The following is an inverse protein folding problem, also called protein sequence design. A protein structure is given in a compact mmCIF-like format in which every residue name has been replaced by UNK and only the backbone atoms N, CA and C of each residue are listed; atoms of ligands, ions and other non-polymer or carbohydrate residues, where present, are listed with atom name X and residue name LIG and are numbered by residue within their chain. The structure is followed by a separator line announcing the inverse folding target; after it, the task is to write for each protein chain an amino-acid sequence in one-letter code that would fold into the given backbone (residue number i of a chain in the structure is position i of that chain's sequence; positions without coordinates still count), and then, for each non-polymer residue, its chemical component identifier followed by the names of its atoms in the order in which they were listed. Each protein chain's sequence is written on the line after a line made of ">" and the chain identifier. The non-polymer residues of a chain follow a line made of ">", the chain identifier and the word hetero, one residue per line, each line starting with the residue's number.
data_IF_318158150965
#
_entry.id   IF_318158150965
#
_cell.length_a   1.000
_cell.length_b   1.000
_cell.length_c   1.000
_cell.angle_alpha   90.00
_cell.angle_beta   90.00
_cell.angle_gamma   90.00
#
_symmetry.space_group_name_H-M   'P 1'
#
loop_
_entity.id
_entity.type
_entity.pdbx_description
1 polymer ?
#
# COMPACT_ATOMS: atom_id res chain seq x y z
N UNK A 1 -66.63 38.63 54.08
CA UNK A 1 -66.43 36.67 53.51
C UNK A 1 -66.63 36.74 52.22
N UNK A 2 -66.24 37.68 51.68
CA UNK A 2 -66.45 37.37 49.88
C UNK A 2 -65.37 37.62 49.09
N UNK A 3 -64.12 38.10 49.58
CA UNK A 3 -62.85 38.24 48.58
C UNK A 3 -61.69 36.87 48.47
N UNK A 4 -62.20 36.02 49.41
CA UNK A 4 -61.09 35.06 49.29
C UNK A 4 -61.86 33.87 48.74
N UNK A 5 -63.00 33.76 48.37
CA UNK A 5 -63.65 32.86 47.53
C UNK A 5 -63.61 33.22 45.74
N UNK A 6 -63.25 34.70 45.80
CA UNK A 6 -63.15 35.01 44.18
C UNK A 6 -61.94 34.51 43.99
N UNK A 7 -60.44 35.12 44.70
CA UNK A 7 -59.29 34.19 44.45
C UNK A 7 -59.04 33.09 44.37
N UNK A 8 -59.56 32.44 44.69
CA UNK A 8 -59.73 30.47 44.88
C UNK A 8 -60.01 30.33 43.48
N UNK A 9 -61.16 31.11 42.44
CA UNK A 9 -61.80 30.50 41.41
C UNK A 9 -60.99 30.85 40.44
N UNK A 10 -60.67 32.52 40.24
CA UNK A 10 -59.54 32.73 39.20
C UNK A 10 -58.51 32.29 39.38
N UNK A 11 -57.77 31.65 40.55
CA UNK A 11 -56.36 31.20 40.32
C UNK A 11 -56.44 29.44 40.09
N UNK A 12 -57.73 28.76 40.23
CA UNK A 12 -57.78 27.69 39.50
C UNK A 12 -58.14 27.81 38.10
N UNK A 13 -58.78 28.65 37.91
CA UNK A 13 -59.47 28.77 36.24
C UNK A 13 -58.26 29.25 35.35
N UNK A 14 -57.42 29.91 35.89
CA UNK A 14 -55.89 30.27 34.93
C UNK A 14 -54.91 28.98 35.26
N UNK A 15 -54.89 28.18 36.29
CA UNK A 15 -54.22 26.41 36.49
C UNK A 15 -54.39 25.66 35.08
N UNK A 16 -56.14 25.82 35.11
CA UNK A 16 -56.74 24.73 34.20
C UNK A 16 -56.28 25.18 32.42
N UNK A 17 -56.72 26.63 32.13
CA UNK A 17 -56.39 26.97 30.88
C UNK A 17 -54.59 26.96 30.54
N UNK A 18 -53.70 26.72 31.53
CA UNK A 18 -52.57 26.99 31.34
C UNK A 18 -52.21 24.96 31.23
N UNK A 19 -52.98 24.30 31.73
CA UNK A 19 -52.60 23.21 31.62
C UNK A 19 -53.39 22.46 30.40
N UNK A 20 -54.61 23.14 30.27
CA UNK A 20 -54.86 22.73 28.69
C UNK A 20 -54.15 23.64 27.24
N UNK A 21 -53.47 24.37 27.56
CA UNK A 21 -52.37 25.21 26.74
C UNK A 21 -51.23 24.10 26.55
N UNK A 22 -50.96 23.70 27.57
CA UNK A 22 -49.84 22.81 27.70
C UNK A 22 -50.29 21.34 26.99
N UNK A 23 -51.85 21.08 27.53
CA UNK A 23 -51.82 19.44 26.71
C UNK A 23 -51.95 19.50 25.12
N UNK A 24 -52.81 21.08 24.62
CA UNK A 24 -52.84 21.04 22.87
C UNK A 24 -51.49 21.40 22.45
N UNK A 25 -50.14 21.78 23.05
CA UNK A 25 -49.12 21.82 22.53
C UNK A 25 -48.92 20.39 22.64
N UNK A 26 -48.39 19.65 23.66
CA UNK A 26 -47.69 18.61 23.74
C UNK A 26 -48.72 17.54 22.52
N UNK A 27 -49.71 17.74 21.81
CA UNK A 27 -50.67 17.16 21.29
C UNK A 27 -50.14 17.55 19.85
N UNK A 28 -49.89 18.62 19.38
CA UNK A 28 -49.56 19.10 18.13
C UNK A 28 -48.37 18.80 17.55
N UNK A 29 -47.30 18.81 18.90
CA UNK A 29 -45.80 18.10 18.49
C UNK A 29 -45.68 16.73 18.77
N UNK A 30 -46.53 15.45 18.59
CA UNK A 30 -46.39 14.61 18.63
C UNK A 30 -47.37 14.27 17.46
N UNK A 31 -48.54 15.08 16.83
CA UNK A 31 -48.74 14.63 15.60
C UNK A 31 -48.26 15.23 14.06
N UNK A 32 -47.02 16.00 15.11
CA UNK A 32 -46.39 16.45 13.31
C UNK A 32 -45.02 16.06 13.47
N UNK A 33 -44.42 14.44 13.73
CA UNK A 33 -43.88 13.99 13.61
C UNK A 33 -43.91 12.45 12.91
N UNK A 34 -44.23 12.46 11.87
CA UNK A 34 -44.21 11.13 10.66
C UNK A 34 -42.86 10.80 11.13
N UNK A 35 -42.56 10.06 12.05
CA UNK A 35 -41.04 9.12 11.84
C UNK A 35 -40.80 8.58 10.39
N UNK A 36 -40.39 9.17 9.35
CA UNK A 36 -40.12 8.23 7.90
C UNK A 36 -38.99 7.47 8.27
N UNK A 37 -39.35 6.38 9.21
CA UNK A 37 -38.05 5.20 9.08
C UNK A 37 -37.09 4.95 7.38
N UNK A 38 -38.17 5.27 6.32
CA UNK A 38 -37.92 4.78 5.37
C UNK A 38 -36.51 5.82 4.63
N UNK A 39 -36.04 7.25 4.95
CA UNK A 39 -35.16 8.10 5.04
C UNK A 39 -34.10 8.15 5.45
N UNK A 40 -33.89 7.60 6.80
CA UNK A 40 -32.40 7.06 7.34
C UNK A 40 -31.54 5.76 6.41
N UNK A 41 -32.43 4.90 5.66
CA UNK A 41 -31.90 3.95 4.94
C UNK A 41 -31.22 4.19 4.13
N UNK A 42 -31.56 5.06 2.93
CA UNK A 42 -31.29 6.09 1.70
C UNK A 42 -30.23 6.81 1.79
N UNK A 43 -29.99 7.34 3.25
CA UNK A 43 -29.40 8.12 3.13
C UNK A 43 -27.63 7.57 4.05
N UNK A 44 -28.28 6.90 4.63
CA UNK A 44 -26.66 5.61 4.98
C UNK A 44 -26.30 4.92 3.73
N UNK A 45 -27.28 4.18 3.32
CA UNK A 45 -26.96 3.57 1.84
C UNK A 45 -26.31 4.83 0.63
N UNK A 46 -26.62 5.53 1.03
CA UNK A 46 -25.85 7.03 -0.28
C UNK A 46 -24.48 7.43 0.14
N UNK A 47 -24.53 7.26 1.42
CA UNK A 47 -22.84 7.97 2.31
C UNK A 47 -22.40 6.54 2.07
N UNK A 48 -22.38 5.28 2.20
CA UNK A 48 -21.28 4.34 1.89
C UNK A 48 -20.97 4.33 0.54
N UNK A 49 -22.28 4.52 -0.18
CA UNK A 49 -22.01 4.36 -1.83
C UNK A 49 -20.54 5.45 -1.96
N UNK A 50 -20.94 7.14 -1.60
CA UNK A 50 -19.69 7.92 -2.08
C UNK A 50 -18.61 7.20 -1.20
N UNK A 51 -18.39 6.86 -0.20
CA UNK A 51 -16.97 6.28 0.75
C UNK A 51 -16.44 5.03 -0.04
N UNK A 52 -17.04 4.36 -0.27
CA UNK A 52 -16.46 3.05 -1.62
C UNK A 52 -16.16 3.87 -2.49
N UNK A 53 -17.06 5.09 -3.62
CA UNK A 53 -16.45 5.25 -4.71
C UNK A 53 -15.31 6.15 -4.55
N UNK A 54 -15.52 6.87 -2.99
CA UNK A 54 -13.92 7.99 -3.48
C UNK A 54 -12.65 6.52 -2.74
N UNK A 55 -12.80 5.83 -2.07
CA UNK A 55 -12.13 4.97 -1.58
C UNK A 55 -11.02 4.19 -3.25
N UNK A 56 -12.30 4.03 -3.87
CA UNK A 56 -11.83 3.13 -5.38
C UNK A 56 -11.22 4.21 -5.88
N UNK A 57 -11.30 5.43 -6.45
CA UNK A 57 -10.52 6.65 -6.78
C UNK A 57 -9.62 6.67 -6.26
N UNK A 58 -9.34 6.94 -4.34
CA UNK A 58 -7.76 7.10 -4.59
C UNK A 58 -7.39 5.91 -4.31
N UNK A 59 -7.60 4.96 -4.53
CA UNK A 59 -7.00 3.75 -4.69
C UNK A 59 -6.06 3.80 -6.32
N UNK A 60 -6.94 3.90 -7.11
CA UNK A 60 -6.69 4.02 -8.73
C UNK A 60 -5.56 4.99 -8.58
N UNK A 61 -5.80 6.03 -7.98
CA UNK A 61 -4.85 7.57 -8.23
C UNK A 61 -3.49 7.18 -7.39
N UNK A 62 -3.81 6.52 -6.30
CA UNK A 62 -2.48 6.13 -5.74
C UNK A 62 -1.61 5.21 -6.44
N UNK A 63 -2.13 4.13 -6.47
CA UNK A 63 -1.68 3.45 -8.16
C UNK A 63 -0.77 3.83 -8.79
N UNK A 64 -1.75 4.95 -9.98
CA UNK A 64 -1.23 5.71 -10.76
C UNK A 64 -0.03 6.27 -10.33
N UNK A 65 -0.01 7.15 -9.44
CA UNK A 65 0.79 8.00 -8.87
C UNK A 65 2.49 7.01 -8.21
N UNK A 66 1.71 5.74 -7.70
CA UNK A 66 2.88 5.43 -7.45
C UNK A 66 3.71 4.17 -8.61
N UNK A 67 3.52 4.67 -9.17
CA UNK A 67 3.98 3.96 -11.03
C UNK A 67 5.00 5.22 -11.64
N UNK A 68 4.85 6.54 -10.80
CA UNK A 68 5.21 7.51 -11.28
C UNK A 68 6.67 7.20 -10.59
N UNK A 69 6.55 6.90 -9.58
CA UNK A 69 7.60 7.40 -8.15
C UNK A 69 8.51 5.92 -8.62
N UNK A 70 8.36 5.00 -9.56
CA UNK A 70 9.46 4.05 -9.65
C UNK A 70 10.27 4.17 -9.87
N UNK A 71 11.47 3.57 -9.18
CA UNK A 71 12.55 3.89 -9.93
C UNK A 71 13.11 3.31 -11.36
N UNK A 72 13.70 3.91 -12.00
CA UNK A 72 13.53 3.16 -13.24
C UNK A 72 15.00 3.21 -14.13
N UNK A 73 15.75 2.76 -13.47
CA UNK A 73 17.40 2.46 -14.02
C UNK A 73 17.29 1.43 -15.00
N UNK A 74 17.33 2.20 -16.39
CA UNK A 74 17.67 1.17 -17.34
C UNK A 74 18.27 -0.28 -17.45
N UNK A 75 19.70 0.10 -17.25
CA UNK A 75 20.69 -1.16 -16.17
C UNK A 75 20.04 -2.02 -15.31
N UNK A 76 19.58 -1.32 -14.30
CA UNK A 76 19.00 -2.29 -13.37
C UNK A 76 17.48 -3.29 -13.57
N UNK A 77 16.90 -2.30 -14.36
CA UNK A 77 16.22 -3.05 -15.37
C UNK A 77 15.90 -4.03 -16.03
N UNK A 78 16.93 -3.66 -16.83
CA UNK A 78 17.59 -5.04 -18.01
C UNK A 78 17.79 -6.04 -17.45
N UNK A 79 18.98 -5.81 -16.06
CA UNK A 79 19.61 -7.07 -15.61
C UNK A 79 18.32 -7.67 -14.97
N UNK A 80 17.65 -7.32 -14.18
CA UNK A 80 16.58 -8.05 -13.94
C UNK A 80 15.47 -8.48 -14.66
N UNK A 81 15.57 -7.87 -15.50
CA UNK A 81 13.78 -8.21 -16.27
C UNK A 81 14.77 -9.51 -17.30
N UNK A 82 15.73 -9.37 -17.42
CA UNK A 82 16.93 -10.29 -18.28
C UNK A 82 16.64 -11.68 -17.51
N UNK A 83 17.55 -11.80 -15.99
CA UNK A 83 16.56 -12.84 -15.32
C UNK A 83 15.50 -13.55 -15.36
N UNK A 84 14.47 -12.76 -15.40
CA UNK A 84 13.18 -13.50 -15.92
C UNK A 84 13.04 -13.86 -16.97
N UNK A 85 13.71 -13.53 -17.81
CA UNK A 85 13.55 -13.99 -19.04
C UNK A 85 14.10 -15.70 -19.51
N UNK A 86 15.62 -15.87 -18.83
CA UNK A 86 15.93 -16.84 -18.75
C UNK A 86 15.19 -18.01 -18.34
N UNK A 87 15.21 -19.22 -18.79
CA UNK A 87 14.61 -20.60 -18.35
C UNK A 87 14.74 -21.04 -17.32
N UNK A 88 13.97 -21.43 -16.50
CA UNK A 88 14.01 -21.81 -15.25
C UNK A 88 15.23 -23.36 -15.30
N UNK A 89 16.55 -23.09 -14.31
CA UNK A 89 17.29 -24.13 -14.02
C UNK A 89 18.09 -24.40 -14.91
N UNK A 90 18.20 -23.60 -15.67
CA UNK A 90 19.70 -23.34 -16.93
C UNK A 90 20.58 -22.84 -16.85
N UNK A 91 20.92 -21.97 -15.15
CA UNK A 91 22.29 -21.28 -15.31
C UNK A 91 23.01 -22.14 -14.02
N UNK A 92 24.22 -22.65 -14.19
CA UNK A 92 25.11 -23.31 -13.52
C UNK A 92 25.40 -22.28 -12.79
N UNK A 93 25.96 -20.94 -12.99
CA UNK A 93 27.15 -20.38 -11.81
C UNK A 93 26.12 -18.88 -11.93
N UNK A 94 25.36 -18.69 -10.95
CA UNK A 94 25.15 -17.00 -10.29
C UNK A 94 26.14 -16.40 -9.55
N UNK A 95 26.08 -15.12 -10.19
CA UNK A 95 26.74 -13.46 -10.03
C UNK A 95 25.84 -12.92 -9.40
N UNK A 96 26.35 -12.45 -7.96
CA UNK A 96 25.23 -11.71 -7.00
C UNK A 96 25.97 -10.27 -6.51
N UNK A 97 25.71 -9.51 -6.71
CA UNK A 97 26.80 -8.73 -6.62
C UNK A 97 26.36 -6.67 -6.96
N UNK A 98 26.92 -6.00 -7.08
CA UNK A 98 26.85 -4.64 -7.37
C UNK A 98 27.37 -4.28 -9.08
N UNK A 99 27.46 -3.42 -9.63
CA UNK A 99 27.90 -3.24 -10.78
C UNK A 99 29.13 -4.21 -12.25
N UNK A 100 29.96 -4.48 -10.94
CA UNK A 100 31.27 -5.20 -10.94
C UNK A 100 30.53 -6.64 -11.86
N UNK A 101 29.55 -6.92 -11.03
CA UNK A 101 29.54 -8.61 -11.54
C UNK A 101 29.02 -8.63 -13.11
N UNK A 102 28.29 -7.46 -13.62
CA UNK A 102 27.94 -7.32 -14.87
C UNK A 102 28.80 -6.47 -15.93
N UNK A 103 29.68 -5.79 -15.00
CA UNK A 103 30.84 -4.91 -16.15
C UNK A 103 32.21 -5.42 -15.85
N UNK A 104 32.19 -6.15 -15.24
CA UNK A 104 33.88 -6.90 -15.53
C UNK A 104 33.95 -8.10 -15.75
N UNK A 105 32.32 -9.25 -15.59
CA UNK A 105 32.62 -9.98 -16.18
C UNK A 105 31.53 -10.71 -17.83
N UNK A 106 32.32 -11.42 -18.28
CA UNK A 106 31.29 -11.91 -19.61
C UNK A 106 30.72 -12.94 -19.65
N UNK A 107 29.82 -13.28 -19.59
CA UNK A 107 28.27 -14.73 -19.07
C UNK A 107 29.23 -15.38 -21.17
N UNK A 108 29.11 -14.44 -22.10
CA UNK A 108 29.57 -15.01 -23.17
C UNK A 108 30.90 -15.35 -23.42
N UNK A 109 31.72 -14.95 -22.55
CA UNK A 109 32.76 -15.55 -22.92
C UNK A 109 33.21 -16.63 -22.03
N UNK A 110 32.88 -16.68 -21.17
CA UNK A 110 32.15 -17.74 -20.00
C UNK A 110 32.11 -19.30 -20.35
N UNK A 111 31.29 -18.85 -21.43
CA UNK A 111 30.06 -20.03 -22.16
C UNK A 111 31.21 -20.49 -23.31
N UNK A 112 32.00 -19.49 -24.09
CA UNK A 112 32.76 -20.26 -24.80
C UNK A 112 33.78 -20.67 -24.70
N UNK A 113 34.60 -20.00 -23.70
CA UNK A 113 36.08 -21.01 -23.19
C UNK A 113 35.79 -22.15 -22.41
N UNK A 114 34.49 -22.48 -21.31
CA UNK A 114 34.67 -22.94 -20.07
C UNK A 114 33.31 -24.45 -20.23
N UNK A 115 32.01 -24.00 -21.50
CA UNK A 115 30.86 -24.36 -21.24
C UNK A 115 29.93 -24.05 -19.86
N UNK A 116 30.19 -23.51 -19.57
CA UNK A 116 29.33 -23.73 -18.01
C UNK A 116 27.98 -22.00 -18.72
N UNK A 117 27.11 -22.28 -18.27
CA UNK A 117 26.18 -21.14 -18.04
C UNK A 117 25.79 -20.33 -17.13
N UNK A 118 25.97 -18.78 -17.11
CA UNK A 118 26.27 -18.34 -16.07
C UNK A 118 25.54 -16.65 -16.41
N UNK A 119 24.98 -16.39 -15.45
CA UNK A 119 24.00 -14.93 -15.19
C UNK A 119 24.28 -14.07 -13.81
N UNK A 120 24.57 -12.48 -14.58
CA UNK A 120 25.26 -11.88 -13.35
C UNK A 120 23.62 -10.62 -12.98
N UNK A 121 23.33 -11.61 -11.83
CA UNK A 121 22.08 -10.85 -11.33
C UNK A 121 22.57 -9.56 -10.36
N UNK A 122 23.54 -8.18 -10.88
CA UNK A 122 23.72 -7.31 -10.20
C UNK A 122 22.66 -5.51 -10.38
N UNK A 123 22.46 -4.99 -9.57
CA UNK A 123 22.01 -3.81 -8.88
C UNK A 123 22.98 -2.44 -8.87
N UNK A 124 23.28 -1.53 -9.83
CA UNK A 124 24.46 -0.42 -9.79
C UNK A 124 24.41 -0.21 -8.16
N UNK A 125 25.69 -0.12 -7.88
CA UNK A 125 26.02 -0.05 -6.54
C UNK A 125 24.90 -0.84 -5.13
N UNK A 126 25.13 -1.84 -5.33
CA UNK A 126 24.00 -2.57 -4.76
C UNK A 126 24.98 -2.98 -2.97
N UNK A 127 24.49 -2.64 -2.26
CA UNK A 127 24.77 -2.68 -0.80
C UNK A 127 24.43 -4.43 -0.49
N UNK A 128 26.03 -4.50 0.49
CA UNK A 128 25.68 -6.13 0.55
C UNK A 128 24.48 -6.76 1.52
N UNK A 129 23.46 -5.57 1.92
CA UNK A 129 22.16 -6.14 2.71
C UNK A 129 21.48 -6.34 1.84
N UNK A 130 21.22 -6.01 0.19
CA UNK A 130 21.08 -6.40 -0.25
C UNK A 130 20.91 -8.47 -1.27
N UNK A 131 22.20 -8.65 -0.65
CA UNK A 131 22.83 -9.87 -1.75
C UNK A 131 21.85 -11.08 -1.30
N UNK A 132 21.30 -11.10 0.19
CA UNK A 132 20.62 -12.09 0.81
C UNK A 132 19.14 -11.91 0.03
N UNK A 133 18.13 -11.19 -0.55
CA UNK A 133 17.24 -10.86 -1.35
C UNK A 133 17.44 -11.59 -2.47
N UNK A 134 18.73 -10.86 -3.01
CA UNK A 134 18.87 -11.48 -4.47
C UNK A 134 19.26 -12.76 -4.90
N UNK A 135 19.81 -13.21 -3.77
CA UNK A 135 19.64 -14.76 -3.77
C UNK A 135 18.94 -15.43 -3.92
N UNK A 136 17.95 -15.49 -2.55
CA UNK A 136 16.48 -15.81 -2.41
C UNK A 136 15.52 -15.41 -3.94
N UNK A 137 15.50 -14.54 -4.21
CA UNK A 137 15.37 -14.04 -5.93
C UNK A 137 15.41 -14.98 -6.78
N UNK A 138 16.84 -15.47 -6.71
CA UNK A 138 17.75 -15.92 -8.06
C UNK A 138 17.21 -17.65 -7.41
N UNK A 139 17.00 -17.95 -6.46
CA UNK A 139 16.73 -19.40 -6.09
C UNK A 139 15.34 -19.57 -6.08
N UNK A 140 14.41 -18.79 -6.70
CA UNK A 140 12.81 -18.90 -7.13
C UNK A 140 12.75 -19.67 -8.08
N UNK A 141 13.62 -19.33 -8.86
CA UNK A 141 13.53 -20.01 -10.33
C UNK A 141 14.99 -20.70 -11.15
N UNK A 142 16.11 -20.59 -10.38
CA UNK A 142 16.98 -21.37 -11.08
C UNK A 142 17.90 -22.01 -9.66
N UNK A 143 18.68 -23.25 -9.76
CA UNK A 143 19.20 -24.03 -8.51
C UNK A 143 20.67 -24.23 -8.97
N UNK A 144 21.61 -22.88 -8.62
CA UNK A 144 22.89 -22.94 -9.51
C UNK A 144 23.92 -23.65 -8.68
N UNK A 145 24.98 -24.33 -9.58
CA UNK A 145 26.18 -25.01 -9.07
C UNK A 145 26.50 -24.36 -8.23
N UNK A 146 26.70 -23.14 -8.39
CA UNK A 146 27.97 -22.30 -7.98
C UNK A 146 27.03 -20.86 -7.62
N UNK A 147 27.44 -20.36 -6.89
CA UNK A 147 26.86 -18.70 -6.16
C UNK A 147 28.48 -18.00 -5.81
N UNK A 148 28.64 -16.69 -6.64
CA UNK A 148 29.59 -16.17 -6.35
C UNK A 148 29.03 -14.82 -6.01
N UNK A 149 29.59 -14.04 -4.57
CA UNK A 149 29.36 -13.05 -4.40
C UNK A 149 30.43 -12.13 -4.79
N UNK A 150 29.94 -11.10 -4.86
CA UNK A 150 30.80 -9.73 -5.03
C UNK A 150 30.90 -9.28 -3.75
N UNK A 151 32.19 -8.71 -3.51
CA UNK A 151 32.69 -8.33 -1.89
C UNK A 151 32.45 -6.87 -1.97
N UNK A 152 32.74 -5.88 -3.00
CA UNK A 152 32.32 -4.40 -2.73
C UNK A 152 31.45 -3.99 -2.36
N UNK A 153 30.23 -4.69 -1.92
CA UNK A 153 29.02 -3.94 -1.60
C UNK A 153 29.06 -4.28 0.05
N UNK A 154 30.07 -4.81 0.63
CA UNK A 154 30.21 -4.90 1.63
C UNK A 154 30.99 -3.97 2.52
N UNK A 155 31.87 -3.45 1.63
CA UNK A 155 32.68 -2.50 1.97
C UNK A 155 32.09 -0.91 1.62
N UNK A 156 31.09 -0.96 1.29
CA UNK A 156 30.77 0.47 0.93
C UNK A 156 29.84 1.50 1.99
N UNK A 157 29.87 2.73 2.43
CA UNK A 157 29.57 3.25 3.61
C UNK A 157 28.41 4.40 2.91
N UNK A 158 27.69 3.88 2.21
CA UNK A 158 26.92 5.07 1.70
C UNK A 158 25.92 5.39 2.91
N UNK A 159 25.64 6.74 2.43
CA UNK A 159 24.53 7.45 3.35
C UNK A 159 23.19 7.04 3.07
N UNK A 160 22.18 6.97 4.37
CA UNK A 160 21.14 6.68 4.60
C UNK A 160 19.81 6.62 2.98
N UNK A 161 20.43 8.01 2.28
CA UNK A 161 19.97 7.95 1.31
C UNK A 161 20.35 7.52 -0.09
N UNK A 162 21.50 7.14 -0.13
CA UNK A 162 21.68 6.34 -1.62
C UNK A 162 21.75 5.25 -0.80
N UNK A 163 21.85 4.70 -0.11
CA UNK A 163 21.57 3.15 0.11
C UNK A 163 19.22 2.69 0.28
N UNK A 164 19.21 3.92 0.47
CA UNK A 164 17.58 3.31 0.16
C UNK A 164 17.17 3.66 -1.58
N UNK A 165 17.69 5.06 -2.33
CA UNK A 165 17.60 4.64 -3.55
C UNK A 165 18.17 3.30 -4.39
N UNK A 166 19.29 2.84 -3.98
CA UNK A 166 19.93 1.41 -4.10
C UNK A 166 19.12 0.37 -3.99
N UNK A 167 18.32 0.55 -2.59
CA UNK A 167 17.15 -0.78 -2.23
C UNK A 167 15.87 -0.80 -3.22
N UNK A 168 15.67 0.33 -4.03
CA UNK A 168 14.02 0.90 -4.38
C UNK A 168 14.66 0.53 -5.73
N UNK A 169 15.67 0.64 -6.15
CA UNK A 169 16.05 -0.03 -7.63
C UNK A 169 15.93 -1.53 -7.48
N UNK A 170 15.87 -1.87 -6.23
CA UNK A 170 15.90 -3.59 -6.67
C UNK A 170 14.56 -3.83 -6.10
N UNK A 171 13.64 -3.59 -5.04
CA UNK A 171 12.35 -4.02 -4.84
C UNK A 171 11.86 -3.54 -5.52
N UNK A 172 11.64 -2.24 -6.49
CA UNK A 172 10.84 -1.67 -7.18
C UNK A 172 10.58 -2.59 -8.69
N UNK A 173 11.46 -3.69 -9.23
CA UNK A 173 11.55 -4.26 -10.29
C UNK A 173 11.67 -5.76 -9.72
N UNK A 174 11.85 -6.69 -8.85
CA UNK A 174 11.59 -7.73 -8.46
C UNK A 174 9.71 -8.14 -8.48
N UNK A 175 10.17 -9.12 -9.43
CA UNK A 175 8.63 -10.16 -9.20
C UNK A 175 7.73 -10.63 -7.79
N UNK A 176 8.59 -11.21 -7.37
CA UNK A 176 8.27 -12.01 -5.56
C UNK A 176 8.18 -10.68 -5.27
N UNK A 177 6.76 -10.59 -4.33
CA UNK A 177 6.48 -9.40 -3.51
C UNK A 177 6.89 -9.80 -1.89
N UNK A 178 6.92 -11.15 -1.89
CA UNK A 178 7.32 -11.69 -0.15
C UNK A 178 8.88 -10.90 -0.11
N UNK A 179 9.66 -11.35 -1.27
CA UNK A 179 10.75 -11.00 -0.79
C UNK A 179 11.33 -9.26 -1.11
N UNK A 180 10.48 -8.87 -0.86
CA UNK A 180 10.28 -7.12 -0.74
C UNK A 180 10.37 -6.55 0.63
N UNK A 181 9.89 -7.52 1.62
CA UNK A 181 9.73 -6.83 2.93
C UNK A 181 10.90 -7.91 3.54
N UNK A 182 11.66 -8.85 3.47
CA UNK A 182 12.84 -9.37 4.23
C UNK A 182 14.30 -8.76 4.10
#
# INVERSE_FOLDING_TARGET
>A
MSLQLIHGTVKRSLEMKTVMRFTKVKEKIIKNKPINSTDEGKGRHRKVIRIGAFALVFVVLFSFVSTFFKMTDAVNIATIEGFYKEPKNTIDVMMIGASEVYADYSATEAWKNYGYTSYSLGVSGAPGSLYKSMLREALTRQHPKVVVFEVNGFLQNDSYYDRTVKLHSWIDNIHNKENRFD
#
